data_IF_583267820458
#
_entry.id   IF_583267820458
#
_cell.length_a   1.000
_cell.length_b   1.000
_cell.length_c   1.000
_cell.angle_alpha   90.00
_cell.angle_beta   90.00
_cell.angle_gamma   90.00
#
_symmetry.space_group_name_H-M   'P 1'
#
loop_
_entity.id
_entity.type
_entity.pdbx_description
1 polymer ?
#
# COMPACT_ATOMS: atom_id res chain seq x y z
N UNK A 1 7.07 13.96 21.60
CA UNK A 1 6.56 12.51 22.04
C UNK A 1 5.10 12.83 21.75
N UNK A 2 4.46 12.40 21.12
CA UNK A 2 3.31 12.52 21.32
C UNK A 2 2.41 11.12 21.42
N UNK A 3 0.93 11.29 21.97
CA UNK A 3 0.19 10.48 22.81
C UNK A 3 -0.76 9.77 21.41
N UNK A 4 -1.00 8.59 20.42
CA UNK A 4 -1.39 8.48 19.59
C UNK A 4 -2.69 7.34 19.45
N UNK A 5 -3.71 7.63 19.72
CA UNK A 5 -5.07 6.47 19.75
C UNK A 5 -5.51 5.82 18.28
N UNK A 6 -4.56 4.65 18.14
CA UNK A 6 -4.80 4.16 16.73
C UNK A 6 -6.53 2.51 16.87
N UNK A 7 -6.67 2.75 16.11
CA UNK A 7 -8.34 2.27 16.03
C UNK A 7 -7.99 1.46 14.92
N UNK A 8 -8.38 -0.09 14.63
CA UNK A 8 -7.89 -1.14 13.50
C UNK A 8 -8.68 -2.24 14.34
N UNK A 9 -9.42 -3.24 13.56
CA UNK A 9 -10.10 -4.30 13.78
C UNK A 9 -8.97 -5.44 13.10
N UNK A 10 -8.02 -5.97 13.95
CA UNK A 10 -6.63 -6.86 13.34
C UNK A 10 -6.04 -6.77 11.95
N UNK A 11 -6.12 -5.54 11.64
CA UNK A 11 -5.51 -4.89 10.42
C UNK A 11 -3.97 -5.28 10.30
N UNK A 12 -3.32 -5.78 9.34
CA UNK A 12 -2.06 -6.28 10.00
C UNK A 12 -1.14 -4.60 9.30
N UNK A 13 -1.62 -3.92 8.49
CA UNK A 13 -1.10 -2.03 8.26
C UNK A 13 -1.27 -1.37 10.01
N UNK A 14 -2.22 -2.14 10.28
CA UNK A 14 -2.29 -0.87 11.82
C UNK A 14 -1.19 -1.56 13.11
N UNK A 15 -1.31 -2.66 12.95
CA UNK A 15 0.34 -3.71 13.93
C UNK A 15 1.49 -2.58 13.56
N UNK A 16 1.78 -2.75 12.00
CA UNK A 16 3.20 -2.21 12.20
C UNK A 16 2.84 -0.67 11.87
N UNK A 17 2.12 -0.21 11.41
CA UNK A 17 2.01 0.93 12.03
C UNK A 17 2.44 1.95 13.22
N UNK A 18 1.83 1.02 14.53
CA UNK A 18 1.94 0.75 15.75
C UNK A 18 3.49 0.67 16.07
N UNK A 19 4.00 -0.22 15.89
CA UNK A 19 5.51 -0.49 15.50
C UNK A 19 6.51 0.96 15.23
N UNK A 20 6.30 1.47 14.62
CA UNK A 20 6.99 2.28 13.60
C UNK A 20 6.83 3.57 14.53
N UNK A 21 5.25 3.94 14.92
CA UNK A 21 5.18 5.18 16.10
C UNK A 21 5.91 4.69 17.15
N UNK A 22 5.84 3.60 18.01
CA UNK A 22 7.05 3.30 19.04
C UNK A 22 8.18 3.28 18.67
N UNK A 23 8.75 3.06 17.60
CA UNK A 23 10.12 3.32 17.63
C UNK A 23 10.58 4.66 17.08
N UNK A 24 9.61 5.51 16.68
CA UNK A 24 9.82 6.60 16.48
C UNK A 24 9.79 7.76 18.08
N UNK A 25 9.51 6.99 19.00
CA UNK A 25 9.37 7.68 20.42
C UNK A 25 8.17 7.77 20.97
N UNK A 26 7.04 7.68 19.94
CA UNK A 26 5.43 7.95 20.18
C UNK A 26 5.31 7.14 21.63
N UNK A 27 3.81 7.53 22.03
CA UNK A 27 3.44 6.81 22.59
C UNK A 27 2.03 5.87 22.31
N UNK A 28 1.45 4.81 21.74
CA UNK A 28 0.72 4.58 21.30
C UNK A 28 -0.77 3.97 22.20
N UNK A 29 -1.93 4.10 22.50
CA UNK A 29 -3.33 3.65 23.28
C UNK A 29 -4.12 3.25 21.99
N UNK A 30 -4.58 2.05 22.76
CA UNK A 30 -5.56 1.22 21.77
C UNK A 30 -7.39 1.31 22.20
N UNK A 31 -7.54 2.44 23.23
CA UNK A 31 -8.76 2.82 24.14
C UNK A 31 -8.83 4.66 24.01
N UNK A 32 -10.14 5.03 23.87
CA UNK A 32 -9.87 6.03 23.77
C UNK A 32 -9.72 6.74 25.34
N UNK A 33 -8.45 7.94 25.52
CA UNK A 33 -8.19 7.97 26.83
C UNK A 33 -8.56 9.84 26.36
N UNK A 34 -8.77 10.40 27.67
CA UNK A 34 -8.87 12.50 27.35
C UNK A 34 -7.28 13.16 27.19
N UNK A 35 -6.31 12.24 27.17
CA UNK A 35 -5.15 13.07 26.54
C UNK A 35 -4.59 12.42 25.46
N UNK A 36 -5.36 11.89 24.58
CA UNK A 36 -4.67 11.71 23.30
C UNK A 36 -4.31 12.79 21.93
N UNK A 37 -3.41 13.00 21.43
CA UNK A 37 -3.03 14.15 20.41
C UNK A 37 -3.52 13.71 19.43
N UNK A 38 -3.50 12.52 18.88
CA UNK A 38 -3.66 12.42 17.69
C UNK A 38 -4.73 10.97 17.26
N UNK A 39 -6.26 10.65 16.86
CA UNK A 39 -6.71 9.88 16.75
C UNK A 39 -6.65 9.23 14.89
N UNK A 40 -5.86 8.08 14.84
CA UNK A 40 -5.84 7.38 13.54
C UNK A 40 -6.92 5.94 13.47
N UNK A 41 -7.57 5.63 12.57
CA UNK A 41 -8.71 4.77 12.26
C UNK A 41 -8.67 4.14 11.26
N UNK A 42 -8.15 3.08 10.95
CA UNK A 42 -8.16 2.10 9.85
C UNK A 42 -9.15 1.52 9.27
N UNK A 43 -10.29 2.38 8.47
CA UNK A 43 -11.36 1.55 8.25
C UNK A 43 -12.69 1.55 8.97
N UNK A 44 -12.35 1.66 10.38
CA UNK A 44 -13.49 1.32 11.64
C UNK A 44 -13.66 3.16 11.54
N UNK A 45 -15.76 2.76 11.63
CA UNK A 45 -16.50 3.93 11.78
C UNK A 45 -16.01 4.36 13.08
N UNK A 46 -16.05 5.88 13.39
CA UNK A 46 -15.70 7.12 14.28
C UNK A 46 -17.04 7.71 14.26
N UNK A 47 -17.17 7.91 16.00
CA UNK A 47 -18.03 8.86 16.24
C UNK A 47 -17.80 10.13 15.34
N UNK A 48 -18.49 10.95 14.50
CA UNK A 48 -19.07 11.85 14.20
C UNK A 48 -18.78 13.11 14.99
N UNK A 49 -18.37 13.48 16.14
CA UNK A 49 -17.58 14.44 17.33
C UNK A 49 -16.30 14.07 17.50
N UNK A 50 -15.95 13.07 17.08
CA UNK A 50 -14.55 13.09 17.25
C UNK A 50 -13.41 12.86 16.27
N UNK A 51 -12.39 14.30 15.97
CA UNK A 51 -11.85 14.70 15.24
C UNK A 51 -10.20 13.57 14.98
N UNK A 52 -11.17 12.27 14.19
CA UNK A 52 -9.94 11.60 13.65
C UNK A 52 -9.75 11.48 12.29
N UNK A 53 -8.28 11.17 11.71
CA UNK A 53 -7.73 10.72 10.63
C UNK A 53 -8.30 9.63 9.88
N UNK A 54 -9.06 9.32 8.72
CA UNK A 54 -9.35 7.86 8.41
C UNK A 54 -8.75 7.85 7.90
N UNK A 55 -7.86 6.23 7.88
CA UNK A 55 -7.28 5.75 6.58
C UNK A 55 -7.97 4.69 5.86
N UNK A 56 -8.37 4.62 4.99
CA UNK A 56 -9.35 3.64 3.90
C UNK A 56 -9.05 3.71 2.47
N UNK A 57 -9.20 2.44 2.00
CA UNK A 57 -9.44 1.89 0.67
C UNK A 57 -10.02 2.63 -0.13
N UNK A 58 -10.00 2.52 -1.16
CA UNK A 58 -10.91 3.13 -2.21
C UNK A 58 -12.16 3.06 -2.64
N UNK A 59 -12.67 1.62 -1.90
CA UNK A 59 -14.03 1.11 -1.65
C UNK A 59 -14.63 1.81 -0.83
N UNK A 60 -14.60 2.24 0.19
CA UNK A 60 -15.00 2.59 1.72
C UNK A 60 -15.76 4.29 1.62
N UNK A 61 -16.80 3.97 1.81
CA UNK A 61 -17.39 6.03 2.10
C UNK A 61 -17.52 6.53 3.61
N UNK A 62 -16.69 5.96 4.17
CA UNK A 62 -16.10 6.37 5.61
C UNK A 62 -15.60 7.64 5.46
N UNK A 63 -15.13 8.92 6.23
CA UNK A 63 -15.31 10.13 6.14
C UNK A 63 -14.74 10.43 7.78
N UNK A 64 -13.33 10.88 7.81
CA UNK A 64 -12.64 11.22 9.18
C UNK A 64 -13.09 12.79 9.00
N UNK A 65 -13.46 13.11 10.63
CA UNK A 65 -13.81 14.52 10.76
C UNK A 65 -12.75 15.48 10.86
N UNK A 66 -11.59 14.63 10.97
CA UNK A 66 -10.15 15.97 10.63
C UNK A 66 -9.61 15.77 9.08
N UNK A 67 -9.28 14.54 8.60
CA UNK A 67 -9.22 14.08 7.80
C UNK A 67 -9.16 13.06 7.22
N UNK A 68 -9.72 12.57 5.78
CA UNK A 68 -10.16 11.16 5.18
C UNK A 68 -8.70 10.92 4.19
N UNK A 69 -8.09 9.79 4.35
CA UNK A 69 -6.65 9.90 3.21
C UNK A 69 -7.20 8.60 2.85
N UNK A 70 -7.38 8.26 2.00
CA UNK A 70 -7.28 7.40 0.23
C UNK A 70 -6.48 6.65 0.03
N UNK A 71 -5.99 5.44 0.33
CA UNK A 71 -4.73 4.39 -0.14
C UNK A 71 -5.27 3.91 -1.26
N UNK A 72 -4.72 4.43 -2.43
CA UNK A 72 -4.86 3.42 -3.36
C UNK A 72 -3.80 2.42 -4.27
N UNK A 73 -4.29 1.55 -5.15
CA UNK A 73 -3.51 0.41 -5.59
C UNK A 73 -2.43 0.19 -4.09
N UNK A 74 -2.54 -0.12 -3.34
CA UNK A 74 -1.69 -0.96 -2.24
C UNK A 74 -1.31 -2.08 -2.37
N UNK A 75 -0.34 -2.84 -2.28
CA UNK A 75 -0.11 -3.99 -2.72
C UNK A 75 0.91 -4.45 -1.33
N UNK A 76 0.12 -5.43 -0.93
CA UNK A 76 0.67 -6.32 0.34
C UNK A 76 0.14 -7.51 0.84
N UNK A 77 0.24 -9.04 0.84
CA UNK A 77 -0.19 -9.70 0.86
C UNK A 77 -1.16 -10.12 2.52
N UNK A 78 -2.19 -10.53 2.24
CA UNK A 78 -3.20 -10.84 3.24
C UNK A 78 -3.53 -9.60 3.36
N UNK A 79 -3.99 -8.60 2.51
CA UNK A 79 -4.34 -7.23 2.97
C UNK A 79 -5.58 -7.13 1.18
N UNK A 80 -6.37 -7.96 0.83
CA UNK A 80 -7.11 -7.96 -0.18
C UNK A 80 -7.94 -7.13 -0.03
N UNK A 81 -8.64 -7.08 1.37
CA UNK A 81 -9.51 -5.86 1.29
C UNK A 81 -9.38 -4.58 0.85
N UNK A 82 -7.95 -3.92 0.78
CA UNK A 82 -7.68 -2.67 -0.10
C UNK A 82 -7.27 -2.22 -0.65
N UNK A 83 -7.34 -3.56 -1.64
CA UNK A 83 -6.86 -3.58 -3.38
C UNK A 83 -6.99 -4.81 -3.81
N UNK A 84 -7.87 -4.77 -5.30
CA UNK A 84 -8.53 -5.53 -6.28
C UNK A 84 -7.23 -6.45 -6.51
N UNK A 85 -6.27 -6.93 -6.28
CA UNK A 85 -4.86 -7.09 -6.93
C UNK A 85 -4.83 -8.62 -7.27
N UNK A 86 -4.57 -8.84 -8.43
CA UNK A 86 -4.91 -10.14 -9.35
C UNK A 86 -3.24 -11.32 -9.20
N UNK A 87 -2.33 -10.95 -8.17
CA UNK A 87 -1.74 -11.35 -8.08
C UNK A 87 -1.40 -12.74 -7.17
N UNK A 88 -2.74 -13.50 -6.92
CA UNK A 88 -2.98 -14.60 -6.09
C UNK A 88 -3.43 -15.07 -7.09
N UNK A 89 -4.36 -14.55 -8.20
CA UNK A 89 -4.56 -15.67 -9.42
C UNK A 89 -3.23 -16.05 -10.46
N UNK A 90 -2.62 -14.27 -10.45
CA UNK A 90 -1.41 -15.42 -11.27
C UNK A 90 -0.61 -16.06 -10.77
N UNK A 91 -0.14 -16.11 -9.29
CA UNK A 91 0.65 -17.24 -8.61
C UNK A 91 0.07 -18.50 -8.86
N UNK A 92 -1.74 -18.77 -8.20
CA UNK A 92 -2.09 -19.77 -8.20
C UNK A 92 -2.03 -20.68 -9.78
N UNK A 93 -2.12 -19.90 -10.87
CA UNK A 93 -2.09 -20.66 -12.20
C UNK A 93 -0.62 -20.49 -12.17
N UNK A 94 0.79 -20.27 -11.57
CA UNK A 94 1.66 -20.43 -12.13
C UNK A 94 1.59 -19.30 -13.35
N UNK A 95 1.45 -18.58 -13.36
CA UNK A 95 1.56 -17.52 -14.45
C UNK A 95 1.00 -17.70 -15.75
N UNK A 96 -0.04 -18.90 -16.29
CA UNK A 96 -0.41 -19.05 -17.33
C UNK A 96 -1.44 -18.53 -17.79
N UNK A 97 -2.15 -18.00 -17.04
CA UNK A 97 -3.47 -16.83 -17.33
C UNK A 97 -2.98 -15.33 -17.22
N UNK A 98 -2.31 -14.76 -18.43
CA UNK A 98 -2.38 -13.08 -18.58
C UNK A 98 -3.60 -12.43 -18.72
N UNK A 99 -3.50 -11.67 -18.18
CA UNK A 99 -4.72 -10.85 -18.16
C UNK A 99 -5.19 -10.73 -19.42
N UNK A 100 -7.18 -10.51 -19.03
CA UNK A 100 -7.57 -10.10 -20.55
C UNK A 100 -8.21 -8.74 -20.88
N UNK A 101 -8.00 -8.05 -19.96
CA UNK A 101 -8.11 -6.22 -19.97
C UNK A 101 -6.90 -5.51 -19.22
N UNK A 102 -6.53 -4.44 -20.40
CA UNK A 102 -5.82 -3.75 -19.26
C UNK A 102 -5.93 -2.73 -18.75
N UNK A 103 -5.67 -2.67 -17.39
CA UNK A 103 -5.94 -1.04 -16.82
C UNK A 103 -4.68 -0.62 -16.24
N UNK A 104 -4.53 0.42 -15.92
CA UNK A 104 -3.96 1.35 -15.77
C UNK A 104 -3.82 1.50 -14.09
N UNK A 105 -2.37 0.83 -12.71
CA UNK A 105 -2.73 0.87 -11.95
C UNK A 105 -1.45 1.79 -11.37
N UNK A 106 -1.56 2.48 -10.38
CA UNK A 106 -0.19 3.38 -9.72
C UNK A 106 0.10 2.73 -8.56
N UNK A 107 0.60 1.43 -8.41
CA UNK A 107 1.08 0.55 -7.52
C UNK A 107 1.97 1.31 -6.47
N UNK A 108 1.59 0.90 -4.71
CA UNK A 108 2.04 1.46 -3.89
C UNK A 108 2.27 0.48 -3.14
N UNK A 109 3.83 0.64 -2.28
CA UNK A 109 4.49 -0.20 -1.34
C UNK A 109 3.79 0.12 0.15
N UNK A 110 3.36 -0.80 0.84
CA UNK A 110 3.26 -0.14 1.88
C UNK A 110 3.56 0.21 3.16
N UNK A 111 5.13 -0.12 2.72
CA UNK A 111 6.16 0.91 3.79
C UNK A 111 6.00 2.63 3.40
N UNK A 112 5.70 2.80 2.21
CA UNK A 112 5.51 3.75 1.72
C UNK A 112 4.62 4.56 2.32
N UNK A 113 2.84 3.96 2.03
CA UNK A 113 2.06 4.12 3.30
C UNK A 113 2.27 4.83 4.25
N UNK A 114 2.94 3.53 5.20
CA UNK A 114 3.25 3.85 6.27
C UNK A 114 4.29 5.39 6.75
N UNK A 115 4.84 5.29 5.52
CA UNK A 115 5.87 6.44 6.07
C UNK A 115 4.94 8.25 5.83
N UNK A 116 4.43 7.53 4.73
CA UNK A 116 3.07 8.99 4.70
C UNK A 116 2.63 9.01 5.52
N UNK A 117 2.37 8.47 5.99
CA UNK A 117 0.80 8.42 7.24
C UNK A 117 1.33 9.20 8.39
N UNK A 118 2.77 8.61 8.64
CA UNK A 118 3.29 9.45 9.65
C UNK A 118 3.65 10.78 9.54
N UNK A 119 4.46 11.06 8.34
CA UNK A 119 4.37 12.77 8.10
C UNK A 119 2.91 13.38 8.60
N UNK A 120 2.31 12.96 7.54
CA UNK A 120 0.81 13.43 7.37
C UNK A 120 0.21 13.66 8.71
N UNK A 121 0.47 12.68 9.97
CA UNK A 121 -0.23 12.64 11.48
C UNK A 121 0.66 14.14 12.00
N UNK A 122 1.97 13.95 12.29
CA UNK A 122 2.75 14.62 12.52
C UNK A 122 3.32 16.21 11.71
N UNK A 123 1.94 16.66 10.84
CA UNK A 123 2.29 17.63 10.15
C UNK A 123 2.10 18.69 10.91
N UNK A 124 2.55 19.99 11.30
CA UNK A 124 2.40 21.08 11.87
C UNK A 124 0.87 22.22 11.11
N UNK A 125 1.03 22.23 9.88
CA UNK A 125 0.13 22.87 9.11
C UNK A 125 -1.54 21.83 8.96
N UNK A 126 -2.45 22.44 8.88
CA UNK A 126 -3.67 22.22 9.00
C UNK A 126 -4.21 21.18 8.13
N UNK A 127 -4.61 19.54 8.43
CA UNK A 127 -5.07 18.77 7.01
C UNK A 127 -5.66 19.53 6.14
N UNK A 128 -5.64 19.03 4.68
CA UNK A 128 -7.01 19.03 4.02
C UNK A 128 -8.37 18.09 4.32
N UNK A 129 -9.49 18.27 3.88
CA UNK A 129 -10.15 17.11 4.16
C UNK A 129 -10.42 15.89 3.62
N UNK A 130 -9.48 15.83 2.75
CA UNK A 130 -8.90 14.13 1.88
C UNK A 130 -7.76 15.10 1.02
N UNK A 131 -7.18 13.34 1.48
CA UNK A 131 -6.14 13.04 0.97
C UNK A 131 -5.60 11.76 0.08
N UNK A 132 -5.24 12.11 -0.44
CA UNK A 132 -4.70 10.59 -1.79
C UNK A 132 -3.50 10.06 -1.15
N UNK A 133 -3.80 8.67 -1.51
CA UNK A 133 -2.12 8.26 -1.15
C UNK A 133 -2.01 6.65 -2.45
N UNK A 134 -0.95 7.01 -3.37
CA UNK A 134 -0.76 6.47 -4.27
C UNK A 134 0.62 6.30 -4.91
N UNK A 135 1.05 5.40 -5.53
CA UNK A 135 2.31 5.49 -6.30
C UNK A 135 2.57 6.82 -7.93
N UNK A 136 3.54 6.98 -7.58
CA UNK A 136 3.44 8.17 -8.93
C UNK A 136 3.87 7.41 -10.46
N UNK A 137 4.41 6.43 -10.66
CA UNK A 137 4.24 5.74 -12.07
C UNK A 137 3.49 4.63 -11.98
N UNK A 138 2.28 4.88 -12.89
CA UNK A 138 1.54 4.19 -13.40
C UNK A 138 2.08 3.36 -14.40
N UNK A 139 1.52 2.02 -14.20
CA UNK A 139 2.16 0.48 -14.91
C UNK A 139 0.20 0.30 -15.36
N UNK A 140 0.35 -0.76 -16.67
CA UNK A 140 -0.52 -1.16 -17.03
C UNK A 140 -0.73 -2.81 -16.24
N UNK A 141 -1.56 -3.50 -16.37
CA UNK A 141 -1.95 -5.04 -15.85
C UNK A 141 -0.79 -5.96 -16.41
N UNK A 142 -0.87 -5.53 -17.68
CA UNK A 142 -0.13 -6.08 -18.59
C UNK A 142 1.45 -6.19 -18.13
N UNK A 143 1.97 -5.08 -17.92
CA UNK A 143 3.42 -4.78 -17.75
C UNK A 143 3.76 -4.63 -16.25
N UNK A 144 2.79 -5.12 -15.56
CA UNK A 144 2.92 -5.83 -14.28
C UNK A 144 2.37 -7.46 -13.89
N UNK A 145 1.98 -7.70 -14.94
CA UNK A 145 1.76 -9.31 -14.71
C UNK A 145 3.66 -9.83 -15.48
N UNK A 146 3.91 -9.14 -16.25
CA UNK A 146 5.21 -9.59 -17.03
C UNK A 146 6.17 -9.55 -15.99
N UNK A 147 6.43 -8.16 -15.08
CA UNK A 147 7.41 -8.39 -13.92
C UNK A 147 7.24 -9.11 -13.15
N UNK A 148 5.71 -9.45 -12.79
CA UNK A 148 5.29 -10.38 -11.63
C UNK A 148 5.56 -11.51 -12.25
N UNK A 149 5.65 -12.46 -13.53
CA UNK A 149 6.06 -13.38 -13.93
C UNK A 149 7.28 -14.04 -13.90
N UNK A 150 8.26 -12.67 -14.27
CA UNK A 150 9.42 -12.91 -14.26
C UNK A 150 10.45 -12.90 -12.76
N UNK A 151 9.74 -12.68 -11.83
CA UNK A 151 9.58 -12.60 -10.41
C UNK A 151 9.54 -14.07 -10.03
N UNK A 152 8.54 -14.34 -10.02
CA UNK A 152 8.00 -15.84 -9.79
C UNK A 152 8.85 -16.67 -10.36
N UNK A 153 9.32 -16.86 -11.62
CA UNK A 153 10.09 -17.78 -12.04
C UNK A 153 11.37 -17.93 -11.32
N UNK A 154 11.79 -16.75 -11.32
CA UNK A 154 12.94 -16.36 -10.63
C UNK A 154 13.20 -17.18 -9.06
N UNK A 155 12.35 -16.92 -8.43
CA UNK A 155 11.61 -17.29 -6.97
C UNK A 155 11.53 -19.06 -7.34
N UNK A 156 11.10 -19.43 -8.28
CA UNK A 156 10.43 -21.19 -7.98
C UNK A 156 11.69 -21.63 -8.42
N UNK A 157 12.42 -20.90 -8.83
CA UNK A 157 13.92 -21.71 -9.98
C UNK A 157 14.82 -21.45 -8.25
N UNK A 158 14.64 -20.38 -7.15
CA UNK A 158 15.50 -20.82 -6.24
C UNK A 158 15.21 -21.98 -5.19
N UNK A 159 14.10 -21.62 -5.09
CA UNK A 159 13.64 -22.89 -3.98
C UNK A 159 13.52 -24.43 -4.94
N UNK A 160 13.23 -24.49 -6.01
CA UNK A 160 13.68 -26.02 -6.30
C UNK A 160 14.97 -26.22 -6.67
N UNK A 161 15.89 -25.33 -6.31
CA UNK A 161 16.97 -25.66 -6.01
C UNK A 161 18.25 -26.37 -7.49
N UNK A 162 18.70 -25.62 -8.52
CA UNK A 162 19.00 -25.68 -9.43
C UNK A 162 19.26 -24.37 -10.25
N UNK A 163 20.23 -23.63 -10.11
CA UNK A 163 20.68 -22.67 -11.10
C UNK A 163 21.26 -23.11 -12.38
N UNK A 164 19.80 -22.96 -13.18
CA UNK A 164 20.58 -23.09 -15.10
C UNK A 164 20.29 -21.06 -15.48
N UNK A 165 20.94 -20.76 -16.20
CA UNK A 165 20.99 -19.11 -16.33
C UNK A 165 20.40 -19.26 -17.73
N UNK A 166 20.04 -20.23 -18.76
CA UNK A 166 19.31 -20.49 -19.98
C UNK A 166 18.01 -19.62 -20.55
N UNK A 167 17.20 -19.36 -19.41
CA UNK A 167 15.59 -18.96 -20.13
C UNK A 167 15.36 -17.72 -19.64
N UNK A 168 16.61 -16.72 -20.08
CA UNK A 168 16.15 -14.99 -19.69
C UNK A 168 16.09 -14.75 -21.02
N UNK A 169 15.41 -15.45 -22.19
CA UNK A 169 14.55 -14.77 -23.42
C UNK A 169 13.63 -13.50 -23.16
N UNK A 170 13.48 -12.57 -23.55
CA UNK A 170 12.75 -11.17 -23.22
C UNK A 170 11.53 -11.92 -24.62
N UNK A 171 10.64 -12.30 -23.96
CA UNK A 171 9.43 -12.06 -25.00
C UNK A 171 8.92 -10.81 -25.25
N UNK A 172 8.76 -10.72 -26.28
CA UNK A 172 8.26 -9.43 -27.06
C UNK A 172 6.68 -9.40 -26.41
N UNK A 173 6.74 -8.45 -25.31
CA UNK A 173 4.97 -7.31 -24.81
C UNK A 173 4.46 -7.86 -25.99
N UNK A 174 3.16 -8.49 -25.61
CA UNK A 174 1.56 -8.28 -26.23
C UNK A 174 1.47 -7.22 -25.96
N UNK A 175 0.93 -6.22 -27.04
CA UNK A 175 0.10 -4.89 -26.62
C UNK A 175 -1.20 -5.12 -26.72
N UNK A 176 -2.14 -5.30 -25.06
CA UNK A 176 -3.60 -4.81 -25.43
C UNK A 176 -3.81 -3.52 -25.46
N UNK A 177 -5.49 -3.90 -25.92
CA UNK A 177 -6.21 -2.47 -25.92
C UNK A 177 -6.26 -1.81 -24.17
N UNK A 178 -5.56 -0.71 -24.14
CA UNK A 178 -5.94 -0.04 -22.82
C UNK A 178 -7.10 0.67 -22.94
N UNK A 179 -7.99 -0.39 -22.15
CA UNK A 179 -9.38 0.13 -21.88
C UNK A 179 -9.64 1.08 -20.21
N UNK A 180 -9.95 2.18 -20.02
CA UNK A 180 -9.63 3.42 -19.32
C UNK A 180 -8.76 3.77 -19.04
N UNK A 181 -8.13 4.88 -19.07
CA UNK A 181 -7.23 5.44 -18.27
C UNK A 181 -8.17 5.90 -16.97
N UNK A 182 -7.69 5.22 -15.80
CA UNK A 182 -8.04 5.96 -14.28
C UNK A 182 -6.83 7.36 -14.23
N UNK A 183 -7.95 8.27 -14.32
CA UNK A 183 -7.24 9.73 -13.76
C UNK A 183 -5.91 9.06 -12.36
N UNK A 184 -4.32 9.14 -12.71
CA UNK A 184 -4.34 9.55 -11.32
C UNK A 184 -4.60 10.38 -10.01
N UNK A 185 -5.02 9.54 -9.28
CA UNK A 185 -5.49 10.77 -7.75
C UNK A 185 -4.61 12.25 -7.75
N UNK A 186 -5.15 13.35 -7.44
CA UNK A 186 -4.26 14.67 -7.15
C UNK A 186 -3.15 14.20 -5.91
N UNK A 187 -2.25 13.83 -6.59
CA UNK A 187 -1.22 13.71 -5.30
C UNK A 187 -0.75 15.21 -4.68
N UNK A 188 -1.00 16.49 -4.87
CA UNK A 188 -0.79 17.61 -4.62
C UNK A 188 -0.76 18.08 -3.34
N UNK A 189 -2.10 17.43 -2.73
CA UNK A 189 -2.41 18.12 -1.41
C UNK A 189 -1.70 16.74 -0.01
N UNK A 190 -0.99 15.99 -0.94
CA UNK A 190 -0.14 15.17 0.22
C UNK A 190 1.05 15.44 0.21
N UNK A 191 1.52 16.02 -0.92
CA UNK A 191 2.97 16.35 -1.54
C UNK A 191 3.19 17.67 -0.70
N UNK A 192 2.23 18.64 -0.44
CA UNK A 192 2.31 19.97 -0.05
C UNK A 192 1.84 19.13 2.05
N UNK A 193 1.59 18.71 1.98
CA UNK A 193 1.12 18.07 3.61
C UNK A 193 2.40 17.64 3.60
N UNK A 194 3.01 16.77 3.40
CA UNK A 194 5.01 16.66 3.68
C UNK A 194 6.02 17.06 3.73
N UNK A 195 5.61 18.36 2.33
CA UNK A 195 6.59 19.22 2.72
C UNK A 195 6.37 19.95 4.14
N UNK A 196 5.46 20.62 4.70
CA UNK A 196 4.76 21.24 5.77
C UNK A 196 5.44 20.49 7.00
N UNK A 197 5.35 18.56 6.83
CA UNK A 197 5.60 18.23 7.74
C UNK A 197 7.17 18.21 7.80
N UNK A 198 7.85 18.56 6.96
CA UNK A 198 9.55 18.87 7.56
C UNK A 198 10.09 17.80 6.30
N UNK A 199 9.19 17.31 5.49
CA UNK A 199 9.97 16.05 4.38
C UNK A 199 10.34 17.33 2.87
N UNK A 200 12.07 17.41 2.15
CA UNK A 200 12.31 18.30 1.78
C UNK A 200 11.76 17.68 0.34
N UNK A 201 11.69 16.50 0.12
CA UNK A 201 11.10 15.87 -1.55
C UNK A 201 9.95 15.81 -1.35
N UNK A 202 8.97 15.92 0.11
CA UNK A 202 7.19 15.85 -0.21
C UNK A 202 7.02 14.81 -0.40
N UNK A 203 6.04 14.16 -1.04
CA UNK A 203 5.50 13.39 -1.33
C UNK A 203 6.67 11.80 -2.61
N UNK A 204 7.37 11.43 -2.35
CA UNK A 204 7.96 10.25 -3.47
C UNK A 204 8.18 8.94 -2.65
N UNK A 205 7.90 7.97 -2.78
CA UNK A 205 7.58 6.76 -2.94
C UNK A 205 8.96 6.43 -2.87
N UNK A 206 9.70 5.47 -2.10
CA UNK A 206 11.42 4.84 -2.09
C UNK A 206 11.21 3.82 -3.07
N UNK A 207 10.39 3.02 -3.20
CA UNK A 207 10.14 1.47 -3.65
C UNK A 207 9.29 1.42 -4.92
N UNK A 208 9.89 0.78 -6.01
CA UNK A 208 9.84 0.44 -7.21
C UNK A 208 8.35 -1.31 -7.23
N UNK A 209 8.67 -1.12 -7.96
CA UNK A 209 7.24 -2.45 -9.13
C UNK A 209 8.26 -3.61 -8.28
N UNK A 210 9.27 -3.52 -8.38
CA UNK A 210 9.93 -5.10 -8.63
C UNK A 210 10.17 -5.51 -7.11
N UNK A 211 10.15 -4.23 -6.06
CA UNK A 211 10.31 -4.73 -5.01
C UNK A 211 9.48 -5.16 -4.16
N UNK A 212 7.83 -4.62 -4.92
CA UNK A 212 6.99 -4.52 -4.02
C UNK A 212 6.28 -5.82 -4.08
N UNK A 213 6.12 -6.13 -5.72
CA UNK A 213 6.24 -7.83 -5.93
C UNK A 213 6.89 -8.79 -5.24
N UNK A 214 8.13 -8.16 -5.47
CA UNK A 214 8.76 -9.12 -4.06
C UNK A 214 8.32 -9.62 -3.00
N UNK A 215 7.90 -8.25 -2.18
CA UNK A 215 7.30 -8.14 -1.00
C UNK A 215 6.19 -9.48 -0.74
N UNK A 216 5.20 -9.07 -1.85
CA UNK A 216 4.32 -10.00 -1.93
C UNK A 216 3.98 -10.95 -2.09
N UNK A 217 5.11 -11.61 -2.58
CA UNK A 217 5.70 -12.99 -3.59
C UNK A 217 6.30 -13.85 -2.07
N UNK A 218 7.20 -12.78 -0.91
CA UNK A 218 7.71 -13.37 -0.11
C UNK A 218 6.58 -13.68 1.31
N UNK A 219 5.46 -12.47 1.39
CA UNK A 219 4.58 -12.92 2.12
C UNK A 219 3.77 -14.00 1.99
N UNK A 220 3.54 -14.14 0.66
CA UNK A 220 2.55 -15.68 0.24
C UNK A 220 3.44 -16.97 0.05
N UNK A 221 4.72 -16.67 0.04
CA UNK A 221 5.71 -18.47 0.93
C UNK A 221 5.49 -18.37 1.74
N UNK A 222 5.93 -17.48 3.04
CA UNK A 222 5.74 -17.78 4.09
C UNK A 222 4.43 -17.97 4.76
N UNK A 223 3.34 -17.53 4.46
CA UNK A 223 2.36 -18.18 4.63
C UNK A 223 1.89 -19.87 3.79
N UNK A 224 2.23 -20.12 3.21
CA UNK A 224 2.33 -21.64 2.52
C UNK A 224 3.04 -22.36 3.26
N UNK A 225 4.43 -22.07 4.06
CA UNK A 225 4.67 -22.82 4.96
C UNK A 225 4.72 -22.87 6.37
N UNK A 226 3.70 -21.98 6.89
CA UNK A 226 3.46 -21.95 8.15
C UNK A 226 2.10 -23.16 8.37
N UNK A 227 1.93 -23.41 7.63
CA UNK A 227 0.24 -23.95 7.07
C UNK A 227 0.76 -25.63 6.71
N UNK A 228 1.91 -25.67 6.75
CA UNK A 228 2.63 -27.59 6.83
C UNK A 228 3.32 -27.84 7.99
#
# INVERSE_FOLDING_TARGET
>A
MAKVLVLADNQPIADEFIQLLNQDGHSVVRKLAEDVDHIVSFSIPVDEKIEAIMVIPPSSDLIGKKCTIVVHDLVKYGMEEWSDLPFQEWFDSKCQHPPVHDSFNYWLSWRDTLSALIGVIFSKDPLPKKLDICGRRGMTISETFEEFKTLYHRTMRVLDSGMDAQDLEKKASVSFPIIGRSSRPNLNPLHESLLAAGRDDGWRPAYGIGVILMEWLAGKLEAQESVL
#
